data_IF_392555654743
#
_entry.id   IF_392555654743
#
_cell.length_a   1.000
_cell.length_b   1.000
_cell.length_c   1.000
_cell.angle_alpha   90.00
_cell.angle_beta   90.00
_cell.angle_gamma   90.00
#
_symmetry.space_group_name_H-M   'P 1'
#
loop_
_entity.id
_entity.type
_entity.pdbx_description
1 polymer ?
#
# COMPACT_ATOMS: atom_id res chain seq x y z
N UNK A 1 10.61 0.56 -2.89
CA UNK A 1 9.56 1.00 -2.18
C UNK A 1 10.22 1.10 -0.59
N UNK A 2 11.78 0.92 -0.34
CA UNK A 2 12.11 1.26 1.21
C UNK A 2 11.48 2.57 1.28
N UNK A 3 12.31 3.83 0.78
CA UNK A 3 11.94 5.21 0.53
C UNK A 3 10.66 5.29 1.43
N UNK A 4 9.04 4.56 0.14
CA UNK A 4 8.16 5.47 0.53
C UNK A 4 7.92 4.91 1.86
N UNK A 5 8.53 3.64 2.38
CA UNK A 5 7.87 3.37 3.48
C UNK A 5 8.79 3.75 4.91
N UNK A 6 10.14 4.34 4.74
CA UNK A 6 10.81 5.31 5.56
C UNK A 6 9.96 6.61 5.67
N UNK A 7 9.75 7.24 4.22
CA UNK A 7 9.19 8.60 4.43
C UNK A 7 7.74 8.18 5.55
N UNK A 8 6.77 7.06 4.84
CA UNK A 8 5.56 6.66 5.49
C UNK A 8 6.11 7.04 7.60
N UNK A 9 6.61 6.35 7.48
CA UNK A 9 6.65 5.97 8.85
C UNK A 9 7.17 7.22 9.60
N UNK A 10 8.36 8.12 9.30
CA UNK A 10 9.01 9.10 9.82
C UNK A 10 7.37 10.25 9.89
N UNK A 11 6.49 10.11 8.65
CA UNK A 11 5.20 11.04 8.93
C UNK A 11 4.06 10.58 9.52
N UNK A 12 4.31 9.30 9.89
CA UNK A 12 3.13 8.58 10.32
C UNK A 12 3.27 8.95 12.18
N UNK A 13 4.54 9.18 12.70
CA UNK A 13 4.86 9.56 14.07
C UNK A 13 5.13 10.78 14.01
N UNK A 14 4.04 11.27 13.40
CA UNK A 14 4.10 13.38 13.35
C UNK A 14 2.52 13.62 13.74
N UNK A 15 2.13 13.93 14.87
CA UNK A 15 0.52 13.84 15.51
C UNK A 15 -0.53 15.17 14.89
N UNK A 16 0.26 16.06 14.05
CA UNK A 16 0.51 17.53 13.35
C UNK A 16 -0.50 16.98 12.03
N UNK A 17 -1.60 17.80 11.52
CA UNK A 17 -2.91 17.21 10.71
C UNK A 17 -2.00 17.84 9.32
N UNK A 18 -1.05 18.81 9.58
CA UNK A 18 -0.54 19.63 8.13
C UNK A 18 0.81 18.39 8.46
N UNK A 19 1.48 17.47 8.88
CA UNK A 19 2.87 17.21 9.07
C UNK A 19 3.24 16.43 7.28
N UNK A 20 1.92 15.80 6.50
CA UNK A 20 2.37 15.42 5.15
C UNK A 20 2.44 16.48 4.09
N UNK A 21 1.71 18.00 4.59
CA UNK A 21 2.15 18.77 3.78
C UNK A 21 3.50 19.86 4.16
N UNK A 22 3.63 19.30 5.22
CA UNK A 22 4.87 20.23 5.59
C UNK A 22 6.37 19.37 4.98
N UNK A 23 6.02 17.62 5.20
CA UNK A 23 7.03 16.69 4.53
C UNK A 23 7.03 17.03 3.19
N UNK A 24 6.35 17.42 2.40
CA UNK A 24 6.04 17.54 1.23
C UNK A 24 6.94 19.11 0.90
N UNK A 25 6.34 19.71 1.52
CA UNK A 25 7.02 21.45 0.73
C UNK A 25 8.96 21.11 1.36
N UNK A 26 8.93 20.79 2.33
CA UNK A 26 10.58 19.52 2.66
C UNK A 26 11.20 19.57 1.81
N UNK A 27 10.32 18.20 1.55
CA UNK A 27 10.75 17.47 0.34
C UNK A 27 11.50 18.18 -1.01
N UNK A 28 10.43 18.89 -1.31
CA UNK A 28 10.34 19.88 -2.49
C UNK A 28 11.68 21.18 -2.70
N UNK A 29 11.17 21.40 -1.33
CA UNK A 29 12.62 22.56 -1.54
C UNK A 29 14.15 21.52 -1.61
N UNK A 30 14.51 20.61 -0.56
CA UNK A 30 15.70 20.17 -0.38
C UNK A 30 15.79 18.85 -1.52
N UNK A 31 15.30 18.31 -2.33
CA UNK A 31 15.68 17.49 -3.53
C UNK A 31 14.41 18.10 -4.86
N UNK A 32 14.80 19.13 -5.00
CA UNK A 32 14.38 19.83 -6.28
C UNK A 32 14.30 18.98 -7.41
N UNK A 33 14.95 18.11 -7.93
CA UNK A 33 15.63 17.07 -9.03
C UNK A 33 14.52 16.11 -8.67
N UNK A 34 13.66 15.57 -7.89
CA UNK A 34 13.33 14.48 -7.43
C UNK A 34 11.94 15.02 -7.67
N UNK A 35 10.74 13.95 -7.68
CA UNK A 35 9.40 14.20 -8.38
C UNK A 35 8.68 13.29 -7.69
N UNK A 36 7.10 13.44 -7.32
CA UNK A 36 6.48 13.01 -6.68
C UNK A 36 6.41 13.22 -5.43
N UNK A 37 6.51 14.03 -5.08
CA UNK A 37 6.75 14.35 -3.21
C UNK A 37 5.37 15.64 -3.09
N UNK A 38 4.74 15.44 -4.06
CA UNK A 38 3.27 16.32 -4.00
C UNK A 38 2.72 15.90 -2.60
N UNK A 39 2.04 16.63 -1.65
CA UNK A 39 1.30 16.71 0.02
C UNK A 39 0.27 15.53 -0.67
N UNK A 40 -0.59 15.27 -1.42
CA UNK A 40 -1.28 13.83 -1.80
C UNK A 40 -0.53 12.88 -1.77
N UNK A 41 0.50 12.49 -2.75
CA UNK A 41 1.40 11.33 -2.23
C UNK A 41 2.25 11.35 -1.48
N UNK A 42 2.30 12.22 -0.60
CA UNK A 42 3.84 12.07 0.83
C UNK A 42 1.87 11.46 2.04
N UNK A 43 0.94 11.77 1.75
CA UNK A 43 0.07 11.42 2.48
C UNK A 43 0.10 10.15 2.12
N UNK A 44 -0.59 9.58 1.03
CA UNK A 44 -0.59 7.63 0.50
C UNK A 44 1.22 6.95 0.99
N UNK A 45 2.10 7.73 0.88
CA UNK A 45 3.38 7.44 1.57
C UNK A 45 3.30 6.87 3.41
N UNK A 46 2.88 7.84 3.30
CA UNK A 46 2.14 7.55 5.62
C UNK A 46 1.16 6.15 5.49
N UNK A 47 0.22 6.19 3.96
CA UNK A 47 -1.25 5.52 4.47
C UNK A 47 -0.31 3.72 4.06
N UNK A 48 0.65 4.00 2.67
CA UNK A 48 1.42 3.08 3.21
C UNK A 48 2.11 2.05 4.06
N UNK A 49 2.76 2.83 5.04
CA UNK A 49 3.15 2.46 6.12
C UNK A 49 2.19 1.92 7.30
N UNK A 50 0.88 2.74 7.44
CA UNK A 50 0.08 2.67 8.24
C UNK A 50 -0.74 0.78 7.64
N UNK A 51 -0.80 1.08 6.24
CA UNK A 51 -1.76 -0.25 6.18
C UNK A 51 -0.52 -1.29 6.25
N UNK A 52 0.13 -1.44 6.25
CA UNK A 52 1.18 -2.49 6.19
C UNK A 52 2.62 -2.58 7.32
N UNK A 53 2.34 -1.76 8.40
CA UNK A 53 3.25 -1.57 9.65
C UNK A 53 3.41 -2.72 10.29
N UNK A 54 1.88 -3.78 10.66
CA UNK A 54 1.67 -4.41 11.47
C UNK A 54 1.66 -5.96 11.01
N UNK A 55 2.06 -6.69 9.93
CA UNK A 55 1.91 -7.71 9.18
C UNK A 55 3.10 -7.51 8.11
N UNK A 56 4.19 -8.06 8.68
CA UNK A 56 5.44 -8.43 7.36
C UNK A 56 5.16 -9.64 6.66
N UNK A 57 4.15 -10.18 6.50
CA UNK A 57 3.83 -11.15 5.32
C UNK A 57 3.16 -10.14 4.37
N UNK A 58 1.82 -9.26 4.38
CA UNK A 58 1.58 -8.22 3.42
C UNK A 58 2.42 -7.02 3.47
N UNK A 59 3.71 -6.48 3.72
CA UNK A 59 4.46 -5.79 3.55
C UNK A 59 5.67 -6.39 2.59
N UNK A 60 5.60 -7.28 2.98
CA UNK A 60 6.67 -8.39 1.78
C UNK A 60 5.78 -8.33 0.33
N UNK A 61 4.78 -8.72 0.45
CA UNK A 61 3.79 -8.59 -0.60
C UNK A 61 3.96 -7.32 -1.50
N UNK A 62 3.25 -6.25 -0.63
CA UNK A 62 3.45 -4.81 -1.35
C UNK A 62 4.70 -4.71 -1.41
N UNK A 63 6.10 -4.38 -1.04
CA UNK A 63 7.21 -4.78 -1.88
C UNK A 63 7.59 -5.06 -2.76
N UNK A 64 6.83 -6.11 -3.09
CA UNK A 64 7.24 -7.01 -5.07
C UNK A 64 6.41 -6.45 -5.62
N UNK A 65 5.30 -5.76 -5.27
CA UNK A 65 4.30 -4.82 -6.62
C UNK A 65 4.73 -3.18 -6.52
N UNK A 66 4.81 -2.88 -7.65
CA UNK A 66 5.04 -1.06 -7.72
C UNK A 66 4.16 -0.54 -6.99
N UNK A 67 5.03 0.76 -6.91
CA UNK A 67 3.85 2.12 -6.27
C UNK A 67 2.62 2.24 -6.18
N UNK A 68 2.37 2.33 -8.22
CA UNK A 68 1.29 2.21 -8.69
C UNK A 68 -0.20 1.53 -8.41
N UNK A 69 -0.02 0.12 -8.26
CA UNK A 69 -0.72 -0.94 -7.50
C UNK A 69 -0.90 -0.70 -6.46
N UNK A 70 0.01 -0.39 -5.77
CA UNK A 70 -0.38 -0.21 -4.14
C UNK A 70 -1.08 0.59 -3.86
N UNK A 71 -0.98 2.36 -4.60
CA UNK A 71 -2.35 3.05 -4.45
C UNK A 71 -3.74 2.30 -4.70
N UNK A 72 -3.89 1.73 -6.15
CA UNK A 72 -4.98 1.46 -5.95
C UNK A 72 -5.40 0.41 -5.30
N UNK A 73 -4.78 -0.47 -4.50
CA UNK A 73 -5.23 -1.57 -3.60
C UNK A 73 -5.42 -0.59 -2.28
N UNK A 74 -4.47 0.31 -2.15
CA UNK A 74 -5.14 0.80 -0.56
C UNK A 74 -6.36 1.98 -0.99
N UNK A 75 -6.31 2.78 -2.14
CA UNK A 75 -7.71 3.44 -2.18
C UNK A 75 -8.96 2.73 -2.60
N UNK A 76 -8.89 1.49 -3.00
CA UNK A 76 -9.61 0.82 -3.17
C UNK A 76 -10.02 -0.13 -1.69
N UNK A 77 -12.06 0.69 -1.39
CA UNK A 77 -12.79 -0.02 -0.38
C UNK A 77 -12.50 -1.09 -0.25
N UNK A 78 -11.48 -2.19 0.10
CA UNK A 78 -11.40 -3.35 -0.05
C UNK A 78 -11.15 -3.84 1.35
N UNK A 79 -11.90 -5.25 1.58
CA UNK A 79 -12.00 -5.78 2.97
C UNK A 79 -10.42 -6.55 3.15
N UNK A 80 -10.05 -6.70 4.25
CA UNK A 80 -8.69 -7.33 4.77
C UNK A 80 -8.19 -8.54 3.56
N UNK A 81 -9.26 -9.62 3.65
CA UNK A 81 -8.95 -10.86 2.93
C UNK A 81 -9.35 -10.07 1.57
N UNK A 82 -10.15 -9.28 0.60
CA UNK A 82 -10.02 -8.96 -0.43
C UNK A 82 -8.18 -8.13 -0.92
N UNK A 83 -7.94 -7.26 0.07
CA UNK A 83 -6.46 -6.83 -0.17
C UNK A 83 -5.45 -8.09 -0.19
N UNK A 84 -5.29 -8.86 0.57
CA UNK A 84 -4.60 -10.17 0.55
C UNK A 84 -4.56 -10.84 -0.64
N UNK A 85 -5.92 -10.81 -1.18
CA UNK A 85 -6.22 -11.59 -2.75
C UNK A 85 -5.28 -10.57 -3.60
N UNK A 86 -5.63 -9.71 -3.61
CA UNK A 86 -5.12 -8.70 -4.21
C UNK A 86 -3.64 -8.13 -4.24
N UNK A 87 -3.51 -8.56 -3.37
CA UNK A 87 -1.71 -8.35 -3.40
C UNK A 87 -1.08 -9.38 -3.59
N UNK A 88 -1.61 -10.84 -3.35
CA UNK A 88 -0.72 -12.31 -3.96
C UNK A 88 -1.24 -12.35 -5.33
N UNK A 89 -2.08 -11.91 -5.85
CA UNK A 89 -2.33 -11.94 -7.17
C UNK A 89 -1.40 -10.61 -8.34
N UNK A 90 -0.97 -9.71 -7.31
CA UNK A 90 -0.26 -8.59 -8.26
C UNK A 90 0.65 -8.85 -8.37
N UNK A 91 1.43 -10.31 -7.24
CA UNK A 91 2.78 -10.28 -6.69
C UNK A 91 3.31 -11.51 -7.79
N UNK A 92 2.01 -12.84 -8.19
CA UNK A 92 2.30 -13.94 -8.31
C UNK A 92 2.13 -13.78 -10.29
N UNK A 93 1.17 -13.00 -10.47
CA UNK A 93 0.70 -12.77 -12.12
C UNK A 93 1.13 -11.39 -12.64
N UNK A 94 1.89 -10.92 -12.00
CA UNK A 94 2.38 -9.71 -12.21
C UNK A 94 1.46 -8.87 -13.32
N UNK A 95 0.29 -8.43 -12.25
CA UNK A 95 -0.91 -7.80 -13.09
C UNK A 95 -0.12 -6.26 -13.07
N UNK A 96 -0.97 -5.99 -14.71
CA UNK A 96 -1.30 -4.55 -14.93
C UNK A 96 -1.97 -3.54 -13.77
N UNK A 97 -2.09 -2.64 -13.86
CA UNK A 97 -2.78 -1.64 -13.43
C UNK A 97 -4.32 -2.20 -13.76
N UNK A 98 -4.36 -2.17 -14.95
CA UNK A 98 -5.83 -2.46 -15.88
C UNK A 98 -6.39 -3.59 -15.68
N UNK A 99 -6.09 -4.69 -15.49
CA UNK A 99 -5.73 -6.15 -14.87
C UNK A 99 -6.31 -5.91 -13.18
N UNK A 100 -5.51 -5.28 -12.53
CA UNK A 100 -5.99 -5.21 -10.85
C UNK A 100 -7.40 -4.60 -11.02
N UNK A 101 -7.29 -3.27 -11.58
CA UNK A 101 -8.91 -2.89 -11.39
C UNK A 101 -9.97 -3.51 -12.19
N UNK A 102 -9.92 -4.31 -13.35
CA UNK A 102 -10.93 -5.29 -13.27
C UNK A 102 -11.00 -6.03 -12.19
N UNK A 103 -10.22 -6.85 -11.73
CA UNK A 103 -10.22 -7.60 -10.33
C UNK A 103 -11.54 -6.85 -9.38
N UNK A 104 -10.82 -5.72 -9.27
CA UNK A 104 -11.75 -5.17 -8.03
C UNK A 104 -12.74 -4.95 -8.23
N UNK A 105 -13.08 -4.32 -9.65
CA UNK A 105 -14.50 -3.98 -10.10
C UNK A 105 -15.91 -4.89 -10.45
N UNK A 106 -15.10 -5.83 -10.47
CA UNK A 106 -15.69 -7.02 -10.64
C UNK A 106 -16.19 -8.27 -9.75
N UNK A 107 -15.58 -7.98 -7.95
CA UNK A 107 -15.54 -8.52 -6.84
C UNK A 107 -15.44 -9.96 -7.53
N UNK A 108 -13.79 -9.81 -7.85
CA UNK A 108 -13.09 -11.28 -8.36
C UNK A 108 -12.09 -11.53 -7.75
N UNK A 109 -12.33 -11.94 -6.42
CA UNK A 109 -11.30 -12.17 -5.51
C UNK A 109 -11.26 -13.70 -5.66
N UNK A 110 -10.45 -14.35 -5.28
CA UNK A 110 -10.33 -16.21 -4.72
C UNK A 110 -11.23 -16.29 -3.76
N UNK A 111 -11.84 -16.49 -3.82
CA UNK A 111 -12.24 -17.24 -2.31
C UNK A 111 -11.59 -18.48 -2.09
N UNK A 112 -10.19 -18.51 -1.31
CA UNK A 112 -9.77 -19.45 -0.71
C UNK A 112 -11.03 -19.74 0.62
N UNK A 113 -10.93 -21.01 0.98
CA UNK A 113 -11.48 -20.90 2.25
C UNK A 113 -10.24 -20.48 3.40
N UNK A 114 -10.68 -20.23 4.14
CA UNK A 114 -9.92 -20.31 5.42
C UNK A 114 -9.87 -21.06 6.05
N UNK A 115 -8.81 -21.91 5.68
CA UNK A 115 -8.31 -23.64 6.57
C UNK A 115 -8.99 -23.12 7.97
N UNK A 116 -9.60 -23.18 8.78
CA UNK A 116 -9.60 -23.16 10.24
C UNK A 116 -8.78 -24.03 10.77
N UNK A 117 -7.79 -23.52 11.66
CA UNK A 117 -7.19 -24.55 12.48
C UNK A 117 -7.90 -26.00 12.82
N UNK A 118 -8.30 -26.69 11.94
CA UNK A 118 -8.53 -27.52 12.41
C UNK A 118 -8.38 -28.23 14.08
N UNK A 119 -9.20 -28.29 15.38
CA UNK A 119 -9.10 -28.38 16.48
C UNK A 119 -9.04 -29.81 16.60
N UNK A 120 -7.37 -30.26 16.46
CA UNK A 120 -7.03 -31.95 17.22
C UNK A 120 -6.09 -31.46 17.87
N UNK A 121 -6.77 -32.57 19.44
CA UNK A 121 -6.07 -33.31 20.13
C UNK A 121 -5.39 -32.04 21.88
#
# INVERSE_FOLDING_TARGET
MDEIYAIGKVICQRPEKGAAVAAAEFLQANFPDRTGFSPRNVRRMRDFYRTYENDQRLLRLAMKIGWTLNVVIMEAELTSVQRISCLQRAAAERLSKKKLLEIILNDAFAEKPIDEPDEIC
#
